data_IF_894478038019
#
_entry.id   IF_894478038019
#
_cell.length_a   1.000
_cell.length_b   1.000
_cell.length_c   1.000
_cell.angle_alpha   90.00
_cell.angle_beta   90.00
_cell.angle_gamma   90.00
#
_symmetry.space_group_name_H-M   'P 1'
#
loop_
_entity.id
_entity.type
_entity.pdbx_description
1 polymer ?
#
# COMPACT_ATOMS: atom_id res chain seq x y z
N UNK A 1 -29.94 18.97 20.06
CA UNK A 1 -29.08 18.78 19.73
C UNK A 1 -27.95 19.86 19.21
N UNK A 2 -28.85 21.06 19.33
CA UNK A 2 -28.61 22.78 19.63
C UNK A 2 -26.81 23.23 20.83
N UNK A 3 -26.94 22.04 21.87
CA UNK A 3 -25.68 22.27 22.87
C UNK A 3 -25.15 20.87 22.74
N UNK A 4 -25.51 20.26 22.02
CA UNK A 4 -24.72 19.23 21.16
C UNK A 4 -23.56 19.41 20.38
N UNK A 5 -21.83 18.80 20.38
CA UNK A 5 -20.95 18.32 19.44
C UNK A 5 -21.13 16.80 18.45
N UNK A 6 -21.86 16.57 17.50
CA UNK A 6 -21.90 15.60 16.71
C UNK A 6 -20.54 15.63 15.77
N UNK A 7 -19.30 14.63 16.16
CA UNK A 7 -18.28 14.55 16.15
C UNK A 7 -18.36 13.76 14.18
N UNK A 8 -19.27 13.13 13.96
CA UNK A 8 -19.73 12.26 12.85
C UNK A 8 -20.05 14.14 11.35
N UNK A 9 -20.99 15.24 11.94
CA UNK A 9 -20.92 15.97 11.38
C UNK A 9 -19.63 16.51 10.91
N UNK A 10 -18.91 17.11 11.62
CA UNK A 10 -18.13 17.75 12.16
C UNK A 10 -16.56 16.94 11.40
N UNK A 11 -16.50 16.21 11.21
CA UNK A 11 -15.39 15.33 10.37
C UNK A 11 -16.06 14.86 8.81
N UNK A 12 -17.69 14.85 8.31
CA UNK A 12 -17.94 14.85 7.04
C UNK A 12 -17.15 15.48 5.80
N UNK A 13 -16.78 16.98 6.12
CA UNK A 13 -16.29 17.79 5.26
C UNK A 13 -14.49 17.50 4.95
N UNK A 14 -14.02 17.17 6.13
CA UNK A 14 -12.58 16.84 5.95
C UNK A 14 -12.59 15.40 5.34
N UNK A 15 -13.57 14.37 5.87
CA UNK A 15 -12.92 12.93 5.53
C UNK A 15 -13.91 12.79 3.22
N UNK A 16 -14.58 13.83 3.27
CA UNK A 16 -14.72 14.13 1.68
C UNK A 16 -13.65 14.73 0.89
N UNK A 17 -13.08 15.90 1.73
CA UNK A 17 -11.89 16.52 1.07
C UNK A 17 -10.62 15.36 0.66
N UNK A 18 -10.43 14.37 1.94
CA UNK A 18 -9.57 13.70 2.16
C UNK A 18 -10.09 12.81 0.86
N UNK A 19 -10.66 11.88 1.01
CA UNK A 19 -11.19 11.04 0.23
C UNK A 19 -11.11 11.17 -1.84
N UNK A 20 -10.95 12.46 -1.73
CA UNK A 20 -11.17 13.56 -3.26
C UNK A 20 -9.95 13.70 -3.59
N UNK A 21 -8.92 14.01 -3.02
CA UNK A 21 -7.59 14.10 -2.94
C UNK A 21 -6.92 13.68 -3.98
N UNK A 22 -6.57 14.49 -5.09
CA UNK A 22 -5.57 13.83 -6.23
C UNK A 22 -4.22 13.41 -5.47
N UNK A 23 -3.67 12.34 -5.37
CA UNK A 23 -2.40 12.89 -4.42
C UNK A 23 -1.37 13.07 -5.67
N UNK A 24 -0.84 12.47 -6.55
CA UNK A 24 -0.29 12.14 -7.32
C UNK A 24 -0.62 11.30 -9.00
N UNK A 25 0.15 11.34 -10.10
CA UNK A 25 -0.45 10.63 -10.83
C UNK A 25 0.65 9.39 -11.11
N UNK A 26 1.19 8.95 -10.12
CA UNK A 26 1.83 7.58 -10.11
C UNK A 26 3.32 8.37 -11.17
N UNK A 27 3.78 7.12 -11.56
CA UNK A 27 5.17 7.09 -12.81
C UNK A 27 5.28 5.93 -13.54
N UNK A 28 6.26 5.66 -14.18
CA UNK A 28 6.57 4.82 -15.22
C UNK A 28 6.65 3.07 -14.54
N UNK A 29 7.09 3.28 -13.24
CA UNK A 29 6.84 2.16 -12.19
C UNK A 29 5.76 1.97 -11.62
N UNK A 30 5.39 3.11 -10.36
CA UNK A 30 3.88 2.94 -9.63
C UNK A 30 2.90 3.84 -10.13
N UNK A 31 1.60 2.77 -10.32
CA UNK A 31 0.34 3.38 -9.58
C UNK A 31 0.43 5.04 -8.69
N UNK A 32 -0.69 5.88 -9.35
CA UNK A 32 -0.73 6.55 -8.53
C UNK A 32 -1.26 6.83 -7.04
N UNK A 33 -0.61 6.99 -5.92
CA UNK A 33 -0.87 7.19 -4.40
C UNK A 33 -2.35 7.46 -4.19
N UNK A 34 -2.49 6.14 -3.65
CA UNK A 34 -4.17 6.21 -3.42
C UNK A 34 -4.30 6.23 -1.72
N UNK A 35 -5.35 6.69 -1.42
CA UNK A 35 -6.24 6.76 -0.25
C UNK A 35 -7.75 6.27 0.10
N UNK A 36 -7.37 5.12 1.17
CA UNK A 36 -9.02 4.44 1.42
C UNK A 36 -9.40 4.41 2.80
N UNK A 37 -10.20 4.71 3.15
CA UNK A 37 -11.24 4.91 4.10
C UNK A 37 -11.72 3.28 4.40
N UNK A 38 -11.36 2.36 5.73
CA UNK A 38 -11.56 1.40 5.62
C UNK A 38 -12.42 0.69 6.75
N UNK A 39 -12.08 1.86 7.78
CA UNK A 39 -13.44 1.49 8.54
C UNK A 39 -14.06 2.89 8.65
N UNK A 40 -15.31 3.06 9.82
CA UNK A 40 -15.49 3.99 10.34
C UNK A 40 -16.66 3.82 11.50
N UNK A 41 -16.37 4.40 12.78
CA UNK A 41 -16.75 3.22 13.77
C UNK A 41 -17.52 5.03 14.25
N UNK A 42 -19.12 5.05 15.73
CA UNK A 42 -19.66 5.88 15.72
C UNK A 42 -20.47 4.95 16.65
N UNK A 43 -20.58 5.92 18.00
CA UNK A 43 -22.20 5.73 18.92
C UNK A 43 -22.27 4.23 19.07
N UNK A 44 -23.36 3.95 19.32
CA UNK A 44 -23.98 2.54 19.93
C UNK A 44 -24.63 1.93 19.84
N UNK A 45 -25.17 2.37 18.80
CA UNK A 45 -26.68 1.68 17.93
C UNK A 45 -27.99 2.49 18.02
N UNK A 46 -28.00 3.83 19.44
CA UNK A 46 -28.68 3.83 19.22
C UNK A 46 -29.33 4.93 18.48
N UNK A 47 -30.74 5.45 17.69
CA UNK A 47 -30.28 6.14 16.60
C UNK A 47 -31.28 8.17 17.28
N UNK A 48 -31.05 7.48 18.38
CA UNK A 48 -31.62 9.15 19.26
C UNK A 48 -30.33 9.94 20.45
N UNK A 49 -29.21 9.20 20.14
CA UNK A 49 -28.05 9.86 20.49
C UNK A 49 -26.97 10.15 19.99
N UNK A 50 -26.41 11.29 20.30
CA UNK A 50 -25.53 11.94 19.56
C UNK A 50 -23.90 10.93 19.83
N UNK A 51 -22.79 10.71 19.06
CA UNK A 51 -22.01 10.12 19.98
C UNK A 51 -20.66 11.16 20.27
N UNK A 52 -20.07 9.96 21.53
CA UNK A 52 -19.26 10.78 21.84
C UNK A 52 -18.05 10.92 20.99
N UNK A 53 -17.26 9.81 20.02
CA UNK A 53 -16.63 10.28 19.56
C UNK A 53 -16.75 9.16 18.03
N UNK A 54 -16.04 9.90 16.74
CA UNK A 54 -16.17 8.95 15.68
C UNK A 54 -14.77 8.11 15.96
N UNK A 55 -14.53 7.08 14.99
CA UNK A 55 -12.90 6.65 14.61
C UNK A 55 -13.03 6.40 13.28
N UNK A 56 -11.82 6.60 12.26
CA UNK A 56 -12.13 6.32 11.36
C UNK A 56 -10.40 5.67 11.03
N UNK A 57 -10.84 4.39 10.20
CA UNK A 57 -9.31 4.01 10.16
C UNK A 57 -9.34 4.12 8.33
N UNK A 58 -8.48 4.78 8.32
CA UNK A 58 -7.24 5.32 6.58
C UNK A 58 -6.30 4.62 6.36
N UNK A 59 -5.95 4.38 4.79
CA UNK A 59 -4.35 3.76 4.64
C UNK A 59 -4.24 4.80 3.07
N UNK A 60 -2.84 4.81 3.45
CA UNK A 60 -2.19 5.43 2.16
C UNK A 60 -1.51 3.87 1.18
N UNK A 61 -1.67 3.41 -0.26
CA UNK A 61 -0.56 2.90 -1.17
C UNK A 61 -0.16 4.02 -1.49
N UNK A 62 1.07 4.32 -1.41
CA UNK A 62 2.11 5.53 -2.11
C UNK A 62 3.23 5.00 -2.87
N UNK A 63 3.37 5.95 -4.06
CA UNK A 63 4.37 5.89 -4.54
C UNK A 63 5.54 6.43 -4.57
N UNK A 64 6.68 6.27 -5.47
CA UNK A 64 7.65 7.47 -5.00
C UNK A 64 7.83 8.36 -5.24
N UNK A 65 6.78 9.19 -5.75
CA UNK A 65 6.53 10.31 -6.04
C UNK A 65 5.96 11.09 -4.65
N UNK A 66 5.91 10.23 -3.17
CA UNK A 66 5.38 11.11 -2.20
C UNK A 66 6.19 10.50 -1.07
N UNK A 67 6.03 11.34 0.03
CA UNK A 67 7.09 10.90 1.25
C UNK A 67 6.09 10.32 1.88
N UNK A 68 6.19 9.64 3.59
CA UNK A 68 5.71 10.02 5.05
C UNK A 68 5.14 11.18 5.26
N UNK A 69 6.42 12.65 5.51
CA UNK A 69 5.92 13.66 6.04
C UNK A 69 5.09 14.55 4.86
N UNK A 70 5.09 14.26 3.85
CA UNK A 70 4.38 15.19 2.78
C UNK A 70 2.78 14.44 3.46
N UNK A 71 2.85 13.24 3.01
CA UNK A 71 1.09 12.85 3.25
C UNK A 71 0.74 13.46 4.47
N UNK A 72 1.26 13.02 5.50
CA UNK A 72 1.32 13.54 6.80
C UNK A 72 0.24 14.87 7.13
N UNK A 73 1.60 15.56 6.60
CA UNK A 73 1.66 17.42 6.64
C UNK A 73 0.21 17.42 5.75
N UNK A 74 -0.05 16.80 4.42
CA UNK A 74 -1.26 17.26 3.91
C UNK A 74 -2.71 16.27 4.06
N UNK A 75 -2.74 15.82 4.80
CA UNK A 75 -3.93 15.21 5.93
C UNK A 75 -4.43 16.18 7.31
N UNK A 76 -3.17 16.50 7.70
CA UNK A 76 -3.27 17.44 8.23
C UNK A 76 -4.04 19.03 8.23
N UNK A 77 -3.26 19.31 7.12
CA UNK A 77 -3.74 20.30 6.62
C UNK A 77 -4.81 20.63 6.59
N UNK A 78 -5.50 19.32 5.83
CA UNK A 78 -7.15 19.44 5.25
C UNK A 78 -8.03 19.36 6.58
N UNK A 79 -7.84 17.97 7.72
CA UNK A 79 -8.24 18.69 9.11
C UNK A 79 -7.78 19.60 9.51
N UNK A 80 -7.17 20.76 9.88
CA UNK A 80 -6.90 21.47 10.45
C UNK A 80 -7.79 22.62 9.73
N UNK A 81 -8.12 22.52 8.23
CA UNK A 81 -8.91 23.55 8.14
C UNK A 81 -10.04 23.54 7.84
N UNK A 82 -10.54 22.40 8.28
CA UNK A 82 -12.22 21.66 8.25
C UNK A 82 -12.53 22.13 9.94
N UNK A 83 -11.55 21.53 10.87
CA UNK A 83 -11.67 21.77 12.34
C UNK A 83 -11.36 22.96 12.94
N UNK A 84 -10.62 23.97 12.11
CA UNK A 84 -10.51 25.54 12.76
C UNK A 84 -11.12 25.92 13.22
N UNK A 85 -12.88 25.83 13.30
CA UNK A 85 -13.44 26.97 13.81
C UNK A 85 -15.11 25.98 14.77
N UNK A 86 -14.58 24.32 14.57
CA UNK A 86 -15.12 23.24 15.63
C UNK A 86 -15.29 23.28 16.83
N UNK A 87 -15.98 22.65 17.39
CA UNK A 87 -16.04 22.52 18.87
C UNK A 87 -15.60 21.06 19.26
N UNK A 88 -15.35 20.64 18.04
CA UNK A 88 -14.75 19.37 18.52
C UNK A 88 -13.29 19.50 17.90
N UNK A 89 -11.93 18.74 18.51
CA UNK A 89 -11.13 18.25 17.95
C UNK A 89 -11.00 16.59 17.47
N UNK A 90 -9.57 16.86 16.87
CA UNK A 90 -9.55 15.35 16.55
C UNK A 90 -7.82 14.71 16.67
N UNK A 91 -7.58 13.61 16.75
CA UNK A 91 -6.06 13.43 16.83
C UNK A 91 -6.02 12.02 15.51
N UNK A 92 -4.70 12.20 15.00
CA UNK A 92 -4.43 11.35 13.89
C UNK A 92 -3.31 10.47 14.69
N UNK A 93 -3.26 8.87 15.06
CA UNK A 93 -2.00 7.84 14.76
C UNK A 93 -2.00 7.21 13.52
N UNK A 94 -0.28 7.20 13.48
CA UNK A 94 0.17 7.10 12.27
C UNK A 94 1.10 5.95 12.72
N UNK A 95 1.13 5.21 11.76
CA UNK A 95 2.00 3.45 11.55
C UNK A 95 2.39 3.76 10.08
N UNK A 96 3.70 3.96 9.78
CA UNK A 96 4.37 3.23 9.08
C UNK A 96 4.52 2.35 8.78
N UNK A 97 4.51 1.35 7.51
CA UNK A 97 4.44 -0.05 7.39
C UNK A 97 5.51 -0.28 6.72
N UNK A 98 5.66 0.60 5.50
CA UNK A 98 7.34 0.68 4.78
C UNK A 98 7.35 1.86 3.71
N UNK A 99 8.52 2.35 3.18
CA UNK A 99 8.65 3.54 2.10
C UNK A 99 8.54 2.35 0.61
N UNK A 100 8.10 2.76 0.10
CA UNK A 100 8.36 1.97 -1.38
C UNK A 100 9.69 2.08 -2.14
N UNK A 101 9.67 1.27 -2.89
CA UNK A 101 11.24 0.89 -3.22
C UNK A 101 10.90 0.41 -4.76
N UNK A 102 12.20 0.88 -5.32
CA UNK A 102 12.56 0.47 -6.92
C UNK A 102 13.89 -0.38 -6.66
N UNK A 103 13.89 -1.61 -7.17
CA UNK A 103 14.97 -2.17 -7.75
C UNK A 103 15.03 -1.48 -9.19
N UNK A 104 16.42 -0.83 -9.44
CA UNK A 104 16.45 -0.52 -11.18
C UNK A 104 16.89 -1.92 -11.47
N UNK A 105 16.82 -1.79 -12.94
CA UNK A 105 17.22 -3.09 -14.38
C UNK A 105 18.96 -3.15 -13.62
N UNK A 106 19.02 -4.51 -13.62
CA UNK A 106 20.46 -5.02 -13.01
C UNK A 106 21.23 -6.16 -12.91
N UNK A 107 21.72 -6.82 -12.67
CA UNK A 107 22.73 -8.03 -12.53
C UNK A 107 21.45 -8.88 -12.17
N UNK A 108 20.93 -8.63 -11.11
CA UNK A 108 19.90 -9.76 -10.47
C UNK A 108 18.31 -10.10 -10.92
N UNK A 109 18.37 -8.44 -11.60
CA UNK A 109 17.04 -8.42 -12.49
C UNK A 109 17.18 -9.59 -13.70
N UNK A 110 17.95 -9.28 -14.42
CA UNK A 110 18.66 -9.94 -15.64
C UNK A 110 18.76 -10.82 -15.28
N UNK A 111 19.52 -11.72 -14.41
CA UNK A 111 19.35 -12.60 -14.07
C UNK A 111 18.16 -13.75 -13.95
N UNK A 112 17.13 -13.19 -13.42
CA UNK A 112 15.74 -13.28 -13.06
C UNK A 112 14.97 -13.60 -14.24
N UNK A 113 15.19 -12.61 -14.82
CA UNK A 113 14.21 -12.68 -16.35
C UNK A 113 14.54 -13.61 -17.06
N UNK A 114 15.92 -13.81 -17.25
CA UNK A 114 16.85 -14.65 -18.23
C UNK A 114 16.20 -16.37 -18.14
N UNK A 115 16.07 -16.72 -16.80
CA UNK A 115 16.13 -18.00 -15.84
C UNK A 115 14.36 -18.43 -16.07
N UNK A 116 13.81 -17.41 -15.66
CA UNK A 116 12.40 -17.60 -16.04
C UNK A 116 11.84 -17.27 -17.49
N UNK A 117 12.64 -17.20 -18.44
CA UNK A 117 12.63 -17.40 -19.61
C UNK A 117 13.10 -18.77 -20.06
N UNK A 118 13.94 -19.34 -19.58
CA UNK A 118 14.93 -20.37 -19.90
C UNK A 118 13.88 -21.70 -19.33
N UNK A 119 13.02 -21.37 -18.20
CA UNK A 119 11.98 -22.48 -18.00
C UNK A 119 10.92 -22.94 -18.60
N UNK A 120 10.55 -21.13 -18.40
CA UNK A 120 8.87 -20.87 -18.99
C UNK A 120 8.93 -20.81 -20.38
N UNK A 121 9.70 -20.28 -21.25
CA UNK A 121 9.67 -20.11 -22.21
C UNK A 121 8.98 -18.60 -22.29
N UNK A 122 8.43 -18.01 -21.11
CA UNK A 122 7.46 -16.54 -21.06
C UNK A 122 8.39 -15.69 -20.64
N UNK A 123 8.34 -14.40 -21.65
CA UNK A 123 9.17 -13.17 -21.35
C UNK A 123 7.96 -12.85 -20.16
N UNK A 124 8.76 -12.24 -18.83
CA UNK A 124 8.55 -11.79 -17.69
C UNK A 124 8.04 -9.99 -17.93
N UNK A 125 7.27 -9.28 -17.18
CA UNK A 125 7.00 -8.04 -17.32
C UNK A 125 7.77 -7.99 -15.55
N UNK A 126 8.21 -6.22 -15.50
CA UNK A 126 8.60 -5.60 -14.53
C UNK A 126 7.64 -5.13 -13.96
N UNK A 127 7.30 -5.11 -12.51
CA UNK A 127 5.69 -4.42 -11.91
C UNK A 127 6.89 -4.42 -10.32
N UNK A 128 5.85 -3.59 -9.86
CA UNK A 128 5.94 -2.76 -8.76
C UNK A 128 4.45 -3.40 -8.03
N UNK A 129 3.56 -3.72 -9.30
CA UNK A 129 2.03 -4.19 -8.34
C UNK A 129 2.01 -5.69 -7.41
N UNK A 130 1.45 -5.29 -6.64
CA UNK A 130 1.36 -6.81 -5.52
C UNK A 130 1.52 -6.36 -4.22
N UNK A 131 1.87 -6.97 -3.71
CA UNK A 131 1.78 -7.05 -1.62
C UNK A 131 2.61 -6.15 -1.43
N UNK A 132 2.79 -6.11 0.02
CA UNK A 132 3.91 -5.74 0.80
C UNK A 132 4.75 -6.53 1.36
N UNK A 133 5.86 -6.58 0.91
CA UNK A 133 7.34 -7.59 1.32
C UNK A 133 7.75 -7.20 2.46
N UNK A 134 9.03 -8.28 2.89
CA UNK A 134 9.66 -7.75 3.81
C UNK A 134 11.28 -7.30 2.86
N UNK A 135 10.83 -7.03 1.32
CA UNK A 135 11.94 -6.41 0.82
C UNK A 135 12.06 -5.21 0.87
N UNK A 136 10.90 -4.46 1.24
CA UNK A 136 11.16 -2.76 2.05
C UNK A 136 12.21 -2.82 3.30
N UNK A 137 12.21 -3.94 3.79
CA UNK A 137 13.46 -3.94 5.35
C UNK A 137 14.60 -4.03 4.43
N UNK A 138 15.11 -4.83 3.26
CA UNK A 138 16.52 -4.98 2.61
C UNK A 138 16.72 -4.15 1.70
N UNK A 139 16.08 -3.35 0.84
CA UNK A 139 16.06 -2.37 -0.33
C UNK A 139 17.05 -1.47 0.26
N UNK A 140 16.28 -0.73 1.59
CA UNK A 140 17.42 0.30 2.65
C UNK A 140 18.70 0.00 2.67
N UNK A 141 18.86 -1.00 2.61
CA UNK A 141 20.44 -1.12 3.06
C UNK A 141 21.52 -1.62 1.66
N UNK A 142 20.54 -0.97 0.99
CA UNK A 142 21.20 -1.30 -0.81
C UNK A 142 21.48 -2.41 -1.48
N UNK A 143 20.58 -3.14 -1.08
CA UNK A 143 20.65 -4.37 -1.68
C UNK A 143 19.74 -4.58 -2.61
N UNK A 144 20.07 -4.99 -3.81
CA UNK A 144 18.97 -5.19 -4.99
C UNK A 144 17.95 -6.42 -3.76
N UNK A 145 16.57 -5.88 -4.65
CA UNK A 145 15.48 -6.76 -4.41
C UNK A 145 14.39 -7.19 -5.56
N UNK A 146 14.17 -8.75 -5.74
CA UNK A 146 13.26 -9.18 -7.02
C UNK A 146 12.42 -9.31 -5.97
N UNK A 147 10.92 -9.35 -6.15
CA UNK A 147 10.41 -10.43 -5.60
C UNK A 147 9.56 -11.47 -6.50
N UNK A 148 9.60 -13.04 -6.47
CA UNK A 148 9.55 -13.48 -7.51
C UNK A 148 8.81 -14.69 -6.70
N UNK A 149 7.74 -15.31 -7.50
CA UNK A 149 7.03 -16.38 -6.38
C UNK A 149 6.11 -17.32 -7.59
N UNK A 150 5.37 -17.76 -7.17
CA UNK A 150 4.50 -18.57 -8.14
C UNK A 150 3.48 -17.34 -8.50
N UNK A 151 2.46 -18.02 -9.04
CA UNK A 151 1.57 -17.31 -10.24
C UNK A 151 0.51 -17.32 -8.61
N UNK A 152 -0.34 -15.85 -8.89
CA UNK A 152 -0.53 -15.26 -7.52
C UNK A 152 -2.37 -15.31 -7.82
N UNK A 153 -2.56 -16.35 -9.11
CA UNK A 153 -4.13 -15.99 -9.61
C UNK A 153 -5.38 -16.09 -8.65
N UNK A 154 -5.16 -16.76 -6.85
CA UNK A 154 -5.93 -16.84 -6.45
C UNK A 154 -6.11 -16.29 -5.28
N UNK A 155 -5.21 -15.22 -4.60
CA UNK A 155 -4.32 -14.57 -3.35
C UNK A 155 -4.95 -14.33 -3.27
N UNK A 156 -5.47 -13.93 -1.78
CA UNK A 156 -6.22 -13.92 -0.37
C UNK A 156 -7.96 -13.94 -0.78
N UNK A 157 -7.86 -15.05 -1.66
CA UNK A 157 -9.11 -15.94 -2.34
C UNK A 157 -9.64 -17.05 -0.97
N UNK A 158 -10.88 -17.33 -0.70
CA UNK A 158 -11.25 -18.44 -0.09
C UNK A 158 -10.72 -19.61 -1.43
N UNK A 159 -9.95 -20.59 -0.98
CA UNK A 159 -9.51 -22.09 -1.11
C UNK A 159 -8.06 -21.45 -2.47
N UNK A 160 -7.31 -20.42 -1.58
CA UNK A 160 -5.99 -20.23 -2.05
C UNK A 160 -5.24 -21.26 -2.77
N UNK A 161 -4.75 -21.32 -3.79
CA UNK A 161 -3.65 -22.72 -4.15
C UNK A 161 -3.05 -22.18 -5.34
N UNK A 162 -1.93 -23.09 -5.46
CA UNK A 162 -0.93 -23.26 -6.63
C UNK A 162 -0.61 -24.41 -7.11
N UNK A 163 -0.57 -24.40 -8.26
CA UNK A 163 -0.68 -25.95 -9.18
C UNK A 163 1.16 -26.45 -9.04
N UNK A 164 1.14 -27.62 -8.37
CA UNK A 164 2.56 -28.26 -8.02
C UNK A 164 3.44 -28.33 -9.19
N UNK A 165 3.11 -27.95 -10.21
CA UNK A 165 4.30 -27.95 -11.16
C UNK A 165 4.67 -26.75 -12.00
N UNK A 166 3.63 -25.77 -11.11
CA UNK A 166 4.77 -24.21 -10.72
C UNK A 166 6.13 -24.57 -9.36
N UNK A 167 5.31 -25.02 -8.47
CA UNK A 167 6.87 -25.22 -7.62
C UNK A 167 7.92 -26.02 -8.37
N UNK A 168 7.70 -27.02 -8.86
CA UNK A 168 9.19 -27.73 -9.59
C UNK A 168 9.59 -26.28 -10.37
N UNK A 169 9.39 -25.51 -11.58
CA UNK A 169 9.45 -24.70 -12.08
C UNK A 169 10.11 -23.74 -11.58
N UNK A 170 9.71 -23.23 -10.37
CA UNK A 170 10.26 -22.01 -9.51
C UNK A 170 11.18 -22.60 -8.40
N UNK A 171 11.62 -23.75 -8.24
CA UNK A 171 12.73 -24.48 -7.87
C UNK A 171 13.94 -24.52 -9.23
N UNK A 172 13.77 -24.75 -10.13
CA UNK A 172 14.94 -24.73 -11.58
C UNK A 172 14.92 -22.77 -11.55
N UNK A 173 14.25 -22.22 -11.69
CA UNK A 173 14.32 -20.92 -11.94
C UNK A 173 15.16 -20.35 -10.86
N UNK A 174 15.02 -20.36 -9.63
CA UNK A 174 15.66 -20.56 -8.49
C UNK A 174 17.10 -20.73 -8.62
N UNK A 175 17.43 -22.11 -8.71
CA UNK A 175 18.77 -22.83 -9.25
C UNK A 175 19.55 -21.66 -10.28
N UNK A 176 18.81 -21.67 -11.58
CA UNK A 176 19.60 -20.62 -12.44
C UNK A 176 19.93 -19.52 -12.04
N UNK A 177 18.88 -18.74 -11.23
CA UNK A 177 19.35 -17.49 -10.68
C UNK A 177 20.50 -17.18 -9.71
N UNK A 178 20.53 -17.90 -8.99
CA UNK A 178 21.99 -18.46 -8.54
C UNK A 178 23.60 -18.68 -9.31
N UNK A 179 23.00 -20.30 -10.14
CA UNK A 179 24.20 -20.11 -10.94
C UNK A 179 24.74 -18.92 -11.65
N UNK A 180 23.61 -17.95 -12.28
CA UNK A 180 23.96 -17.11 -13.22
C UNK A 180 24.49 -15.71 -12.42
N UNK A 181 24.61 -15.41 -10.82
CA UNK A 181 24.94 -14.45 -9.86
C UNK A 181 26.35 -15.17 -9.17
N UNK A 182 26.77 -16.28 -8.74
CA UNK A 182 27.40 -17.28 -8.17
C UNK A 182 28.79 -18.17 -8.75
N UNK A 183 28.42 -18.37 -10.18
CA UNK A 183 29.11 -18.88 -10.95
C UNK A 183 29.89 -17.96 -12.42
#
# INVERSE_FOLDING_TARGET
PHLAVNPIHDALAALDELSSVVWDNGNHYFPPTSLQISNIHAGTGANNVIPKTLHVEFNFRFSTEQNESGLKQAVHDIFDKHFANKKADYHIDWKLSGNPFLTEKGVLVDACENAIKKVTGTKTTLSTSGGTSDGRFIAPMGAEVVELGVLNATIHQVNENVAIADLEKLTQIYELILENLLL
#
